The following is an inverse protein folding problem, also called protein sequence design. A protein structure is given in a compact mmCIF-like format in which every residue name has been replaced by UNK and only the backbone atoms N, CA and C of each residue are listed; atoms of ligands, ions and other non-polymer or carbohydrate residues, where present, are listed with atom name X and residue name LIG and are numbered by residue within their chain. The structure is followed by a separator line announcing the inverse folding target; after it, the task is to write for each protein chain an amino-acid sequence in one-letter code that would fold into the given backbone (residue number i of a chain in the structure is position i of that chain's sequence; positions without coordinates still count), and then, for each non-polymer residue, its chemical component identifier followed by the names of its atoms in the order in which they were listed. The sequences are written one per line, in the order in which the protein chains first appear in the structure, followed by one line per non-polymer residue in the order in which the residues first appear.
data_IF_828957823107
#
_entry.id   IF_828957823107
#
_cell.length_a   1.000
_cell.length_b   1.000
_cell.length_c   1.000
_cell.angle_alpha   90.00
_cell.angle_beta   90.00
_cell.angle_gamma   90.00
#
_symmetry.space_group_name_H-M   'P 1'
#
loop_
_entity.id
_entity.type
_entity.pdbx_description
1 polymer ?
#
# COMPACT_ATOMS: atom_id res chain seq x y z
N UNK A 1 12.78 -26.25 -0.09
CA UNK A 1 11.00 -25.22 -0.03
C UNK A 1 10.94 -24.27 -0.77
N UNK A 2 10.22 -24.09 -1.30
CA UNK A 2 9.42 -23.08 -2.52
C UNK A 2 10.16 -21.77 -1.66
N UNK A 3 10.76 -21.07 -2.16
CA UNK A 3 10.47 -19.51 -1.82
C UNK A 3 9.13 -19.19 -2.23
N UNK A 4 8.24 -18.69 -1.14
CA UNK A 4 6.79 -18.17 -1.24
C UNK A 4 7.08 -16.97 -1.75
N UNK A 5 6.69 -16.23 -3.01
CA UNK A 5 6.65 -14.88 -3.54
C UNK A 5 5.52 -13.99 -2.87
N UNK A 6 6.04 -13.11 -2.28
CA UNK A 6 5.49 -11.92 -1.56
C UNK A 6 4.61 -11.55 -2.16
N UNK A 7 3.58 -11.01 -1.52
CA UNK A 7 2.46 -10.61 -2.19
C UNK A 7 2.19 -9.06 -2.11
N UNK A 8 2.86 -7.71 -2.90
CA UNK A 8 2.10 -6.80 -2.36
C UNK A 8 1.08 -6.18 -3.65
N UNK A 9 -0.18 -5.42 -3.27
CA UNK A 9 -1.21 -4.55 -3.75
C UNK A 9 -0.17 -2.81 -3.88
N UNK A 10 -0.56 -2.35 -4.72
CA UNK A 10 -0.25 -0.70 -5.26
C UNK A 10 -1.37 -0.18 -5.64
N UNK A 11 -1.60 1.03 -4.52
CA UNK A 11 -2.76 1.41 -4.86
C UNK A 11 -2.75 3.18 -5.20
N UNK A 12 -2.40 3.73 -6.14
CA UNK A 12 -2.40 4.30 -6.76
C UNK A 12 -2.57 5.15 -8.17
N UNK A 13 -2.91 6.18 -7.89
CA UNK A 13 -4.18 7.21 -9.43
C UNK A 13 -2.96 7.60 -10.11
N UNK A 14 -1.81 7.74 -9.63
CA UNK A 14 -0.40 8.34 -10.25
C UNK A 14 0.05 7.29 -11.40
N UNK A 15 -0.31 6.86 -13.21
CA UNK A 15 -0.37 5.47 -13.85
C UNK A 15 1.25 5.90 -13.88
N UNK A 16 2.24 7.13 -14.20
CA UNK A 16 3.89 6.79 -14.57
C UNK A 16 4.31 6.72 -12.97
N UNK A 17 3.62 6.50 -11.84
CA UNK A 17 4.44 6.79 -10.53
C UNK A 17 3.74 5.21 -10.21
N UNK A 18 2.91 4.63 -10.02
CA UNK A 18 2.04 3.62 -10.34
C UNK A 18 2.85 2.53 -11.13
N UNK A 19 3.37 2.20 -12.12
CA UNK A 19 4.51 1.61 -13.28
C UNK A 19 5.47 1.70 -12.59
N UNK A 20 6.31 3.09 -11.74
CA UNK A 20 7.18 2.89 -11.80
C UNK A 20 7.66 2.24 -10.23
N UNK A 21 6.89 1.98 -9.48
CA UNK A 21 6.35 1.32 -8.00
C UNK A 21 6.21 -0.31 -8.32
N UNK A 22 5.66 -0.62 -9.84
CA UNK A 22 5.19 -1.83 -9.56
C UNK A 22 6.17 -2.56 -9.96
N UNK A 23 7.35 -1.82 -11.09
CA UNK A 23 8.17 -2.35 -11.92
C UNK A 23 9.99 -2.82 -10.96
N UNK A 24 9.50 -1.54 -9.84
CA UNK A 24 10.81 -1.69 -8.61
C UNK A 24 10.75 -2.95 -7.64
N UNK A 25 9.10 -3.15 -7.51
CA UNK A 25 8.79 -4.09 -6.32
C UNK A 25 9.22 -5.75 -7.35
N UNK A 26 8.49 -6.03 -8.44
CA UNK A 26 8.82 -7.02 -9.53
C UNK A 26 10.49 -7.25 -9.50
N UNK A 27 11.15 -6.29 -9.39
CA UNK A 27 12.57 -6.66 -9.85
C UNK A 27 13.52 -7.16 -8.28
N UNK A 28 12.32 -6.55 -7.33
CA UNK A 28 12.95 -6.74 -6.23
C UNK A 28 12.33 -8.52 -5.89
N UNK A 29 11.22 -9.75 -6.59
CA UNK A 29 11.42 -10.69 -6.13
C UNK A 29 9.33 -10.34 -5.67
N UNK A 30 8.41 -9.53 -6.20
CA UNK A 30 7.44 -9.89 -5.31
C UNK A 30 6.50 -9.63 -6.39
N UNK A 31 5.44 -10.58 -6.11
CA UNK A 31 4.12 -10.80 -6.90
C UNK A 31 3.42 -9.11 -7.07
N UNK A 32 3.29 -8.65 -7.77
CA UNK A 32 2.71 -7.33 -8.04
C UNK A 32 1.09 -6.99 -8.58
N UNK A 33 0.17 -6.78 -7.65
CA UNK A 33 -1.35 -6.23 -8.41
C UNK A 33 -1.21 -4.24 -7.94
N UNK A 34 -1.81 -3.91 -9.19
CA UNK A 34 -1.74 -2.44 -9.20
C UNK A 34 -3.45 -2.49 -9.31
N UNK A 35 -3.76 -1.20 -9.01
CA UNK A 35 -5.23 -0.72 -8.87
C UNK A 35 -4.97 0.97 -8.70
N UNK A 36 -5.87 1.32 -9.54
CA UNK A 36 -5.88 3.25 -10.02
C UNK A 36 -6.19 4.03 -9.00
N UNK A 37 -7.65 3.15 -8.02
CA UNK A 37 -8.15 3.78 -6.87
C UNK A 37 -8.65 2.88 -6.05
N UNK A 38 -9.32 3.38 -4.74
CA UNK A 38 -9.63 2.52 -3.79
C UNK A 38 -11.19 1.48 -4.04
N UNK A 39 -11.60 1.62 -4.88
CA UNK A 39 -12.88 0.64 -5.73
C UNK A 39 -12.02 -0.86 -6.21
N UNK A 40 -11.06 -0.28 -7.26
CA UNK A 40 -10.13 -1.10 -7.93
C UNK A 40 -9.66 -1.82 -7.00
N UNK A 41 -8.87 -1.02 -5.46
CA UNK A 41 -8.20 -1.66 -4.95
C UNK A 41 -9.14 -2.74 -3.43
N UNK A 42 -9.99 -2.26 -3.63
CA UNK A 42 -10.61 -3.39 -2.87
C UNK A 42 -11.08 -4.74 -3.22
N UNK A 43 -11.40 -4.64 -4.70
CA UNK A 43 -12.10 -5.48 -5.40
C UNK A 43 -10.38 -6.37 -5.78
N UNK A 44 -9.26 -5.98 -6.13
CA UNK A 44 -7.93 -6.83 -6.11
C UNK A 44 -7.69 -7.35 -5.14
N UNK A 45 -8.13 -6.74 -3.42
CA UNK A 45 -7.87 -7.59 -2.34
C UNK A 45 -8.69 -8.92 -1.80
N UNK A 46 -10.12 -8.49 -2.70
CA UNK A 46 -11.07 -9.82 -2.63
C UNK A 46 -11.00 -11.03 -3.73
N UNK A 47 -10.10 -10.16 -4.62
CA UNK A 47 -9.65 -11.40 -5.81
C UNK A 47 -7.86 -12.20 -5.48
N UNK A 48 -7.22 -11.78 -4.57
CA UNK A 48 -6.02 -12.20 -4.76
C UNK A 48 -5.78 -11.23 -2.99
N UNK A 49 -5.82 -12.00 -1.88
CA UNK A 49 -5.26 -11.38 -0.64
C UNK A 49 -3.63 -11.37 -0.88
N UNK A 50 -2.89 -9.88 -0.35
CA UNK A 50 -1.67 -9.57 -0.71
C UNK A 50 -1.04 -9.85 1.19
N UNK A 51 0.13 -9.70 0.96
CA UNK A 51 0.75 -9.54 2.26
C UNK A 51 0.88 -8.31 2.68
N UNK A 52 1.28 -7.36 1.84
CA UNK A 52 1.40 -6.09 2.23
C UNK A 52 0.08 -4.94 1.46
N UNK A 53 0.25 -3.44 1.30
CA UNK A 53 -0.99 -2.32 0.50
C UNK A 53 0.38 -1.67 0.56
N UNK A 54 0.96 -0.79 -0.57
CA UNK A 54 1.12 0.64 -0.11
C UNK A 54 -0.27 1.36 -1.16
N UNK A 55 -0.55 2.50 -0.35
CA UNK A 55 -1.49 3.03 -0.20
C UNK A 55 -1.07 4.78 -0.96
N UNK A 56 -1.43 5.63 -1.63
CA UNK A 56 -2.05 6.71 -1.46
C UNK A 56 -3.55 6.81 -1.24
N UNK A 57 -3.42 8.29 -0.63
CA UNK A 57 -4.44 8.57 0.36
C UNK A 57 -5.19 9.43 -1.03
N UNK A 58 -4.89 10.47 -1.52
CA UNK A 58 -5.96 11.33 -2.61
C UNK A 58 -5.83 10.09 -3.65
N UNK A 59 -7.11 10.25 -3.95
CA UNK A 59 -7.49 9.19 -5.33
C UNK A 59 -8.59 9.47 -6.21
N UNK A 60 -9.27 9.23 -7.16
CA UNK A 60 -10.30 9.58 -7.72
C UNK A 60 -11.21 8.37 -6.99
N UNK A 61 -12.87 8.68 -7.07
CA UNK A 61 -13.64 7.57 -6.92
C UNK A 61 -13.74 6.97 -5.40
N UNK A 62 -12.96 6.35 -4.93
CA UNK A 62 -12.85 6.02 -3.44
C UNK A 62 -11.14 6.66 -3.09
N UNK A 63 -11.64 7.19 -2.24
CA UNK A 63 -10.10 8.07 -1.56
C UNK A 63 -9.10 6.76 -0.57
N UNK A 64 -8.29 7.07 -0.10
CA UNK A 64 -7.50 5.62 0.37
C UNK A 64 -7.66 5.35 1.86
N UNK A 65 -8.48 6.39 2.49
CA UNK A 65 -8.96 7.05 4.04
C UNK A 65 -9.89 5.91 3.66
N UNK A 66 -10.99 6.16 2.72
CA UNK A 66 -12.52 5.43 2.57
C UNK A 66 -12.01 3.62 2.17
N UNK A 67 -11.05 3.52 1.24
CA UNK A 67 -10.28 2.36 1.17
C UNK A 67 -10.17 1.47 2.37
N UNK A 68 -9.40 2.07 3.13
CA UNK A 68 -8.44 1.39 4.30
C UNK A 68 -9.82 1.46 5.16
N UNK A 69 -10.89 2.28 5.47
CA UNK A 69 -12.09 1.98 6.43
C UNK A 69 -12.72 0.70 6.13
N UNK A 70 -13.43 0.73 4.74
CA UNK A 70 -13.95 -0.25 4.35
C UNK A 70 -13.54 -1.83 4.15
N UNK A 71 -12.24 -2.29 4.20
CA UNK A 71 -11.01 -2.95 4.10
C UNK A 71 -11.00 -3.49 5.48
N UNK A 72 -10.74 -2.80 6.48
CA UNK A 72 -10.73 -2.65 7.82
C UNK A 72 -12.24 -3.37 8.64
N UNK A 73 -12.96 -3.04 7.89
CA UNK A 73 -14.37 -3.84 8.13
C UNK A 73 -14.41 -5.28 7.73
N UNK A 74 -13.63 -5.86 7.26
CA UNK A 74 -13.75 -7.34 6.73
C UNK A 74 -12.42 -7.73 7.79
N UNK A 75 -12.99 -9.37 8.45
CA UNK A 75 -12.39 -9.39 9.70
C UNK A 75 -11.02 -10.26 8.69
N UNK A 76 -11.19 -10.58 7.55
CA UNK A 76 -9.91 -11.51 6.67
C UNK A 76 -8.82 -10.26 6.77
N UNK A 77 -9.15 -9.06 6.34
CA UNK A 77 -8.32 -7.92 6.03
C UNK A 77 -7.74 -7.35 7.01
N UNK A 78 -8.16 -7.31 8.23
CA UNK A 78 -7.82 -7.23 9.55
C UNK A 78 -6.02 -6.50 9.82
N UNK A 79 -5.40 -7.65 9.56
CA UNK A 79 -4.02 -7.83 10.28
C UNK A 79 -3.30 -7.41 8.91
N UNK A 80 -3.81 -7.47 7.67
CA UNK A 80 -3.11 -6.73 6.16
C UNK A 80 -2.39 -5.41 6.57
N UNK A 81 -1.37 -5.56 6.51
CA UNK A 81 -0.12 -4.37 6.61
C UNK A 81 -0.29 -2.87 4.99
N UNK A 82 -0.37 -1.57 6.09
CA UNK A 82 -0.83 -0.95 5.02
C UNK A 82 0.39 0.25 5.24
N UNK A 83 1.06 0.61 4.14
CA UNK A 83 2.08 1.56 4.28
C UNK A 83 1.57 2.71 3.34
N UNK A 84 1.08 3.74 3.79
CA UNK A 84 0.65 4.85 3.00
C UNK A 84 1.79 5.61 2.28
N UNK A 85 1.57 5.60 1.33
CA UNK A 85 2.54 6.84 0.62
C UNK A 85 1.81 7.90 0.01
N UNK A 86 2.12 9.02 0.47
CA UNK A 86 0.92 10.33 -0.44
C UNK A 86 1.87 11.50 -0.21
N UNK A 87 1.52 12.30 -0.93
CA UNK A 87 1.71 13.74 -1.14
C UNK A 87 1.54 14.89 -0.18
N UNK A 88 0.78 14.62 0.76
CA UNK A 88 0.21 15.85 2.24
C UNK A 88 1.30 15.89 2.90
N UNK A 89 1.80 16.91 2.25
CA UNK A 89 2.69 17.76 3.56
C UNK A 89 1.97 18.05 4.92
N UNK A 90 0.80 18.18 4.45
CA UNK A 90 -0.22 18.60 5.82
C UNK A 90 -0.99 17.29 6.72
N UNK A 91 -0.51 16.20 6.54
CA UNK A 91 -1.35 15.16 6.74
C UNK A 91 -0.92 14.32 7.98
N UNK A 92 -0.18 14.91 8.84
CA UNK A 92 0.50 14.74 10.19
C UNK A 92 -1.22 14.20 11.15
N UNK A 93 -1.94 15.27 11.17
CA UNK A 93 -3.15 15.31 11.84
C UNK A 93 -4.20 14.01 11.18
N UNK A 94 -4.25 14.16 9.68
CA UNK A 94 -5.02 12.98 9.46
C UNK A 94 -4.32 11.68 9.32
N UNK A 95 -3.06 11.19 9.49
CA UNK A 95 -2.64 10.09 9.79
C UNK A 95 -2.38 10.32 11.46
N UNK A 96 -2.14 11.25 12.25
CA UNK A 96 -2.33 10.58 13.61
C UNK A 96 -3.87 10.33 13.91
N UNK A 97 -4.69 10.80 13.56
CA UNK A 97 -6.42 10.25 13.52
C UNK A 97 -6.60 8.77 13.46
N UNK A 98 -5.61 7.80 12.55
CA UNK A 98 -5.75 6.94 12.03
C UNK A 98 -5.13 6.22 13.65
N UNK A 99 -5.86 5.80 14.54
CA UNK A 99 -5.74 5.35 16.04
C UNK A 99 -6.19 4.00 15.64
N UNK A 100 -5.11 3.11 15.80
CA UNK A 100 -5.59 1.48 15.69
C UNK A 100 -5.69 0.25 14.52
N UNK A 101 -4.41 0.97 13.51
CA UNK A 101 -4.67 -0.20 12.48
C UNK A 101 -3.76 0.27 11.33
N UNK A 102 -3.02 1.53 11.36
CA UNK A 102 -2.15 1.69 9.83
C UNK A 102 -0.56 1.98 11.26
N UNK A 103 0.56 0.77 10.36
CA UNK A 103 1.23 0.60 10.99
C UNK A 103 2.73 1.30 10.44
N UNK A 104 2.53 2.27 9.37
CA UNK A 104 3.86 3.00 8.33
C UNK A 104 2.96 4.15 7.05
N UNK A 105 3.87 4.72 7.57
CA UNK A 105 3.72 6.11 6.55
C UNK A 105 4.88 6.97 5.52
N UNK A 106 4.81 7.22 4.14
CA UNK A 106 5.63 7.83 3.97
C UNK A 106 5.36 9.23 3.13
N UNK A 107 5.86 9.97 3.03
CA UNK A 107 5.46 11.78 2.17
C UNK A 107 6.13 11.62 1.19
N UNK A 108 5.28 11.58 -0.29
CA UNK A 108 5.98 11.29 -1.41
C UNK A 108 7.14 12.56 -1.69
N UNK A 109 7.11 13.30 -0.87
CA UNK A 109 8.22 14.95 -0.92
C UNK A 109 9.87 14.20 -1.05
N UNK A 110 9.77 13.34 -0.17
CA UNK A 110 11.46 13.06 0.42
C UNK A 110 11.71 11.52 0.72
N UNK A 111 10.95 10.96 0.02
CA UNK A 111 11.44 9.27 -0.50
C UNK A 111 12.17 9.16 -1.54
N UNK A 112 13.06 7.98 -1.12
CA UNK A 112 13.43 6.96 -2.34
C UNK A 112 13.28 5.76 -2.28
N UNK A 113 13.01 5.35 -3.73
CA UNK A 113 12.54 4.25 -4.27
C UNK A 113 12.92 3.23 -3.22
N UNK A 114 14.17 3.03 -3.27
CA UNK A 114 14.69 2.03 -2.29
C UNK A 114 13.83 2.08 -0.34
N UNK A 115 13.95 3.38 0.00
CA UNK A 115 13.06 3.28 1.45
C UNK A 115 11.80 3.41 1.29
N UNK A 116 11.45 3.04 0.54
CA UNK A 116 9.71 2.55 0.53
C UNK A 116 9.99 0.76 -0.07
N UNK A 117 10.68 0.26 -0.56
CA UNK A 117 11.22 -0.87 -0.50
C UNK A 117 11.93 -1.79 0.70
N UNK A 118 12.47 -0.94 1.44
CA UNK A 118 13.16 -1.24 2.65
C UNK A 118 11.97 -1.41 4.10
N UNK A 119 10.68 -0.29 3.82
CA UNK A 119 10.16 -0.37 4.59
C UNK A 119 9.13 -1.46 4.38
N UNK A 120 8.84 -1.52 3.10
CA UNK A 120 8.26 -2.96 2.79
C UNK A 120 8.60 -4.23 3.45
N UNK A 121 10.14 -4.82 2.90
CA UNK A 121 10.88 -5.86 3.14
C UNK A 121 10.74 -5.94 4.86
N UNK A 122 11.02 -4.45 5.83
CA UNK A 122 11.33 -4.75 7.02
C UNK A 122 10.00 -5.34 8.16
N UNK A 123 8.47 -4.56 7.21
CA UNK A 123 6.97 -4.91 7.35
C UNK A 123 6.84 -6.42 7.22
N UNK A 124 7.51 -6.99 6.62
CA UNK A 124 7.19 -8.21 5.81
C UNK A 124 8.50 -9.48 6.56
N UNK A 125 9.13 -8.76 7.12
CA UNK A 125 10.48 -9.68 8.28
C UNK A 125 11.07 -10.55 7.18
N UNK A 126 11.16 -9.48 6.19
CA UNK A 126 12.21 -9.87 4.83
C UNK A 126 13.65 -9.51 4.96
N UNK A 127 14.57 -10.46 4.99
CA UNK A 127 16.44 -9.93 5.64
C UNK A 127 16.76 -9.69 4.07
#
# INVERSE_FOLDING_TARGET
MANIEKKILIVEDEPDLLKILADKFSNEGFGVTTAGDGEEGLTAIAKDKPDVILLDIIMPRLDGMSMLKKMRQEPANKDIPVIILTNLADSDAVVSSLEHGVFDYLIKTDWQLAEVVNKVKRRLHMN
#
